data_IF_925559755696
#
_entry.id   IF_925559755696
#
_cell.length_a   1.000
_cell.length_b   1.000
_cell.length_c   1.000
_cell.angle_alpha   90.00
_cell.angle_beta   90.00
_cell.angle_gamma   90.00
#
_symmetry.space_group_name_H-M   'P 1'
#
loop_
_entity.id
_entity.type
_entity.pdbx_description
1 polymer ?
#
# COMPACT_ATOMS: atom_id res chain seq x y z
N UNK A 1 11.29 -9.55 25.42
CA UNK A 1 10.75 -9.70 23.54
C UNK A 1 10.82 -8.23 23.20
N UNK A 2 11.76 -8.49 22.03
CA UNK A 2 12.65 -8.32 20.72
C UNK A 2 11.37 -8.18 19.41
N UNK A 3 11.44 -7.05 18.97
CA UNK A 3 11.14 -6.90 17.49
C UNK A 3 11.96 -6.38 16.37
N UNK A 4 12.03 -7.13 15.08
CA UNK A 4 13.11 -6.86 14.31
C UNK A 4 12.27 -5.32 13.34
N UNK A 5 13.09 -4.63 13.08
CA UNK A 5 12.30 -3.31 12.67
C UNK A 5 13.30 -3.75 10.94
N UNK A 6 12.10 -2.80 10.05
CA UNK A 6 12.79 -2.80 8.60
C UNK A 6 14.05 -2.36 8.46
N UNK A 7 14.49 -1.66 9.27
CA UNK A 7 16.11 -1.56 8.93
C UNK A 7 17.16 -2.85 9.50
N UNK A 8 16.11 -3.78 9.90
CA UNK A 8 17.15 -5.14 10.88
C UNK A 8 17.48 -4.57 12.09
N UNK A 9 16.94 -3.66 12.71
CA UNK A 9 17.48 -3.37 13.94
C UNK A 9 16.44 -3.87 15.13
N UNK A 10 17.32 -4.39 15.87
CA UNK A 10 16.20 -5.06 17.36
C UNK A 10 15.76 -4.11 18.05
N UNK A 11 14.29 -4.06 18.55
CA UNK A 11 13.48 -3.11 19.58
C UNK A 11 13.21 -3.45 20.84
N UNK A 12 12.93 -3.50 21.84
CA UNK A 12 12.25 -3.58 22.48
C UNK A 12 10.35 -3.43 22.62
N UNK A 13 9.74 -4.50 22.61
CA UNK A 13 8.15 -4.08 22.41
C UNK A 13 7.52 -3.57 24.05
N UNK A 14 7.07 -2.46 22.88
CA UNK A 14 6.31 -1.43 23.87
C UNK A 14 4.94 -1.18 23.40
N UNK A 15 4.10 -1.51 24.48
CA UNK A 15 2.35 -1.90 24.23
C UNK A 15 2.10 0.18 23.50
N UNK A 16 1.75 0.94 24.45
CA UNK A 16 1.75 2.02 23.79
C UNK A 16 2.63 2.62 22.42
N UNK A 17 3.49 2.10 22.33
CA UNK A 17 4.22 2.06 20.58
C UNK A 17 3.12 1.72 19.31
N UNK A 18 2.57 0.35 20.43
CA UNK A 18 1.69 -0.44 19.01
C UNK A 18 0.15 0.63 19.24
N UNK A 19 -0.12 0.74 20.05
CA UNK A 19 -1.48 1.32 20.44
C UNK A 19 -1.31 3.18 20.07
N UNK A 20 -0.39 3.81 20.27
CA UNK A 20 -0.31 4.91 19.90
C UNK A 20 0.07 5.40 17.67
N UNK A 21 0.27 3.73 17.86
CA UNK A 21 0.16 3.85 15.82
C UNK A 21 -0.74 3.07 15.03
N UNK A 22 -1.49 2.59 16.15
CA UNK A 22 -3.30 2.17 15.71
C UNK A 22 -4.28 3.44 15.60
N UNK A 23 -4.27 4.37 16.86
CA UNK A 23 -4.88 5.29 17.25
C UNK A 23 -4.75 6.29 15.91
N UNK A 24 -3.07 6.69 15.70
CA UNK A 24 -3.44 7.55 15.01
C UNK A 24 -3.78 7.25 13.11
N UNK A 25 -4.21 5.79 12.88
CA UNK A 25 -5.14 5.55 11.96
C UNK A 25 -6.44 5.44 11.99
N UNK A 26 -6.86 5.94 13.55
CA UNK A 26 -8.42 5.98 13.87
C UNK A 26 -9.02 7.02 13.24
N UNK A 27 -8.53 8.40 12.46
CA UNK A 27 -9.32 9.76 12.11
C UNK A 27 -10.67 9.38 11.39
N UNK A 28 -11.52 10.33 11.76
CA UNK A 28 -13.10 10.27 11.56
C UNK A 28 -13.74 8.45 11.66
N UNK A 29 -12.96 7.54 12.42
CA UNK A 29 -13.59 6.33 12.59
C UNK A 29 -14.52 6.94 14.15
N UNK A 30 -15.72 5.93 14.29
CA UNK A 30 -16.67 5.83 15.00
C UNK A 30 -16.00 5.42 16.66
N UNK A 31 -14.96 6.35 17.39
CA UNK A 31 -14.40 6.32 18.45
C UNK A 31 -15.11 4.97 19.51
N UNK A 32 -16.95 5.67 19.37
CA UNK A 32 -17.94 4.69 20.81
C UNK A 32 -17.59 3.27 20.23
N UNK A 33 -17.05 2.84 18.96
CA UNK A 33 -17.07 1.54 18.59
C UNK A 33 -15.74 0.99 18.28
N UNK A 34 -15.06 1.86 18.19
CA UNK A 34 -13.42 1.57 17.40
C UNK A 34 -12.82 1.99 18.53
N UNK A 35 -12.20 0.50 18.89
CA UNK A 35 -11.30 0.57 20.33
C UNK A 35 -9.74 0.59 19.47
N UNK A 36 -8.43 1.17 19.64
CA UNK A 36 -7.30 1.03 19.04
C UNK A 36 -6.99 -0.12 20.47
N UNK A 37 -7.19 0.51 21.05
CA UNK A 37 -6.33 -0.74 22.43
C UNK A 37 -7.19 -2.22 22.59
N UNK A 38 -8.22 -2.35 22.26
CA UNK A 38 -8.78 -3.30 21.98
C UNK A 38 -8.45 -4.48 20.69
N UNK A 39 -7.47 -3.52 19.60
CA UNK A 39 -6.77 -4.12 18.55
C UNK A 39 -5.49 -4.69 19.58
N UNK A 40 -4.67 -3.44 19.78
CA UNK A 40 -3.49 -3.93 20.54
C UNK A 40 -3.62 -4.36 21.10
N UNK A 41 -4.17 -4.85 21.87
CA UNK A 41 -4.27 -5.86 23.33
C UNK A 41 -4.14 -7.72 22.92
N UNK A 42 -5.33 -7.58 21.67
CA UNK A 42 -4.91 -8.75 21.10
C UNK A 42 -4.24 -9.25 19.84
N UNK A 43 -3.32 -8.06 19.52
CA UNK A 43 -2.03 -8.33 18.95
C UNK A 43 -0.89 -8.55 20.03
N UNK A 44 -1.06 -7.97 20.77
CA UNK A 44 0.29 -8.41 21.80
C UNK A 44 0.06 -9.87 22.19
N UNK A 45 -1.09 -10.56 22.37
CA UNK A 45 -0.52 -11.69 22.76
C UNK A 45 -0.35 -12.59 21.65
N UNK A 46 -0.34 -12.31 19.96
CA UNK A 46 0.02 -12.83 18.90
C UNK A 46 1.67 -13.09 19.42
N UNK A 47 2.49 -11.87 19.38
CA UNK A 47 3.49 -11.08 19.45
C UNK A 47 4.45 -12.33 20.69
N UNK A 48 5.98 -12.84 19.02
CA UNK A 48 6.95 -13.57 19.98
C UNK A 48 8.05 -13.24 19.81
N UNK A 49 9.24 -13.68 20.50
CA UNK A 49 10.59 -12.70 20.12
C UNK A 49 10.97 -13.29 18.75
N UNK A 50 11.87 -12.24 18.20
CA UNK A 50 12.29 -12.28 16.59
C UNK A 50 10.94 -11.86 15.57
N UNK A 51 9.70 -11.64 16.32
CA UNK A 51 8.60 -11.13 15.06
C UNK A 51 9.10 -9.48 14.44
N UNK A 52 8.95 -9.74 13.54
CA UNK A 52 9.27 -8.28 12.13
C UNK A 52 8.14 -7.10 12.46
N UNK A 53 8.49 -6.30 12.05
CA UNK A 53 7.61 -4.80 11.93
C UNK A 53 6.26 -5.14 11.13
N UNK A 54 6.99 -5.48 10.05
CA UNK A 54 5.93 -5.82 8.88
C UNK A 54 5.03 -6.85 9.31
N UNK A 55 5.15 -8.21 9.71
CA UNK A 55 4.55 -9.27 10.90
C UNK A 55 3.78 -9.05 11.65
N UNK A 56 3.93 -7.68 12.25
CA UNK A 56 3.24 -6.92 13.17
C UNK A 56 2.03 -6.52 12.98
N UNK A 57 2.57 -5.39 11.54
CA UNK A 57 1.80 -4.36 11.54
C UNK A 57 0.32 -5.51 10.57
N UNK A 58 1.05 -6.91 9.57
CA UNK A 58 -0.40 -7.58 8.93
C UNK A 58 -0.99 -8.06 9.81
N UNK A 59 -0.43 -8.45 11.21
CA UNK A 59 -1.35 -9.23 12.50
C UNK A 59 -2.26 -8.11 13.28
N UNK A 60 -1.56 -7.20 13.13
CA UNK A 60 -2.79 -5.63 13.38
C UNK A 60 -3.65 -5.45 12.58
N UNK A 61 -3.96 -5.75 11.15
CA UNK A 61 -4.48 -5.62 10.12
C UNK A 61 -5.79 -6.63 9.98
N UNK A 62 -5.21 -7.99 10.17
CA UNK A 62 -6.06 -9.27 10.50
C UNK A 62 -6.57 -8.61 11.60
N UNK A 63 -5.86 -8.70 12.99
CA UNK A 63 -7.09 -8.75 14.04
C UNK A 63 -8.11 -7.44 13.91
N UNK A 64 -8.08 -6.35 13.60
CA UNK A 64 -8.83 -5.72 13.12
C UNK A 64 -9.91 -5.58 12.50
N UNK A 65 -9.37 -6.67 10.98
CA UNK A 65 -10.62 -7.20 9.95
C UNK A 65 -11.46 -8.04 10.67
N UNK A 66 -10.65 -9.00 11.41
CA UNK A 66 -11.42 -9.66 12.53
C UNK A 66 -12.94 -8.90 13.26
N UNK A 67 -12.42 -7.73 13.73
CA UNK A 67 -13.61 -6.79 14.55
C UNK A 67 -14.76 -6.32 13.60
N UNK A 68 -14.67 -6.03 11.86
CA UNK A 68 -15.72 -5.72 11.26
C UNK A 68 -16.87 -6.53 12.05
N UNK A 69 -17.11 -7.78 12.26
CA UNK A 69 -18.84 -8.15 13.45
C UNK A 69 -19.29 -7.28 14.29
N UNK A 70 -18.12 -6.55 14.84
CA UNK A 70 -18.67 -5.42 15.84
C UNK A 70 -18.85 -4.30 15.58
N UNK A 71 -18.27 -3.97 14.27
CA UNK A 71 -18.52 -2.38 13.76
C UNK A 71 -17.91 -2.32 12.15
N UNK A 72 -18.17 -1.80 11.18
CA UNK A 72 -17.95 -1.71 10.19
C UNK A 72 -16.40 -0.88 9.87
N UNK A 73 -16.68 -0.07 10.45
CA UNK A 73 -15.20 0.75 10.88
C UNK A 73 -13.88 0.07 11.41
N UNK A 74 -14.03 -1.38 11.89
CA UNK A 74 -13.05 -1.73 11.77
C UNK A 74 -12.25 -2.27 10.57
N UNK A 75 -13.18 -2.30 9.42
CA UNK A 75 -12.42 -2.55 8.59
C UNK A 75 -11.73 -1.78 7.53
N UNK A 76 -12.58 -0.33 7.84
CA UNK A 76 -11.65 0.46 7.14
C UNK A 76 -10.22 0.96 8.11
N UNK A 77 -10.47 0.54 9.27
CA UNK A 77 -9.07 0.35 10.37
C UNK A 77 -8.03 -0.79 10.08
N UNK A 78 -8.58 -1.66 9.34
CA UNK A 78 -7.78 -2.84 8.88
C UNK A 78 -7.20 -2.68 7.81
N UNK A 79 -7.84 -1.62 6.92
CA UNK A 79 -7.23 -1.12 5.71
C UNK A 79 -6.35 0.04 5.73
N UNK A 80 -6.54 0.65 6.59
CA UNK A 80 -5.59 1.83 6.49
C UNK A 80 -4.27 1.26 7.20
N UNK A 81 -3.99 0.36 8.22
CA UNK A 81 -2.95 -0.25 8.54
C UNK A 81 -2.46 -1.08 7.60
N UNK A 82 -3.14 -1.93 6.68
CA UNK A 82 -2.23 -2.46 5.78
C UNK A 82 -1.96 -1.50 5.05
N UNK A 83 -2.28 -0.71 4.24
CA UNK A 83 -2.02 0.69 3.29
C UNK A 83 -0.81 1.28 4.28
N UNK A 84 -0.83 1.52 5.47
CA UNK A 84 0.28 2.41 5.72
C UNK A 84 1.78 1.17 6.15
N UNK A 85 0.96 0.08 6.22
CA UNK A 85 2.36 -1.36 5.95
C UNK A 85 2.87 -0.68 4.58
N UNK A 86 2.40 -1.05 3.83
CA UNK A 86 2.87 -1.06 2.49
C UNK A 86 3.95 0.04 2.00
N UNK A 87 3.20 1.78 2.56
CA UNK A 87 3.88 2.40 1.93
C UNK A 87 5.23 3.02 2.82
N UNK A 88 5.16 1.85 4.03
CA UNK A 88 6.99 1.73 4.42
C UNK A 88 7.75 1.40 4.16
N UNK A 89 7.08 0.06 2.86
CA UNK A 89 8.05 -1.09 2.04
C UNK A 89 8.14 -0.67 0.81
N UNK A 90 7.39 0.55 0.14
CA UNK A 90 7.61 0.48 -1.00
C UNK A 90 7.83 2.17 -1.58
N UNK A 91 7.89 2.75 -2.54
CA UNK A 91 8.77 4.15 -2.57
C UNK A 91 7.63 5.16 -2.95
N UNK A 92 7.98 5.90 -2.59
CA UNK A 92 6.84 7.29 -2.89
C UNK A 92 6.91 7.62 -4.14
N UNK A 93 7.95 7.78 -4.99
CA UNK A 93 7.97 8.38 -6.60
C UNK A 93 7.15 7.13 -7.27
N UNK A 94 6.06 7.62 -8.16
CA UNK A 94 5.49 6.47 -8.57
C UNK A 94 6.48 6.48 -10.16
N UNK A 95 7.68 7.42 -10.83
CA UNK A 95 8.44 7.61 -11.92
C UNK A 95 9.41 6.30 -11.44
N UNK A 96 9.75 6.23 -10.08
CA UNK A 96 11.30 5.89 -9.74
C UNK A 96 10.93 4.15 -9.56
N UNK A 97 9.63 3.77 -9.31
CA UNK A 97 8.62 2.83 -8.98
C UNK A 97 8.75 2.18 -10.57
N UNK A 98 8.32 3.09 -11.72
CA UNK A 98 7.81 2.60 -13.16
C UNK A 98 9.30 2.25 -13.61
N UNK A 99 10.43 2.86 -13.56
CA UNK A 99 11.77 2.71 -13.99
C UNK A 99 12.27 1.18 -13.30
N UNK A 100 12.02 0.76 -12.43
CA UNK A 100 12.48 -0.37 -11.84
C UNK A 100 11.55 -1.73 -12.19
N UNK A 101 10.55 -1.51 -12.85
CA UNK A 101 9.40 -2.33 -12.91
C UNK A 101 9.70 -2.29 -15.03
N UNK A 102 10.57 -1.58 -15.56
CA UNK A 102 11.02 -1.29 -16.90
C UNK A 102 12.12 -1.84 -16.58
N UNK A 103 12.92 -1.71 -15.97
CA UNK A 103 14.81 -2.23 -16.15
C UNK A 103 15.03 -3.62 -15.55
N UNK A 104 13.81 -3.93 -15.25
CA UNK A 104 13.66 -5.54 -14.24
C UNK A 104 13.98 -6.30 -14.98
N UNK A 105 15.34 -7.06 -14.74
CA UNK A 105 15.78 -8.33 -14.97
C UNK A 105 15.39 -10.06 -14.37
N UNK A 106 15.14 -10.45 -15.12
CA UNK A 106 15.31 -12.16 -13.75
C UNK A 106 16.71 -12.29 -13.50
N UNK A 107 16.33 -12.55 -12.26
CA UNK A 107 17.05 -12.74 -11.55
C UNK A 107 17.72 -14.68 -11.51
N UNK A 108 17.15 -14.99 -12.56
CA UNK A 108 17.33 -16.45 -12.93
C UNK A 108 18.62 -16.98 -13.88
N UNK A 109 18.46 -15.96 -14.84
CA UNK A 109 18.92 -15.93 -16.31
C UNK A 109 19.95 -14.63 -17.02
N UNK A 110 19.35 -13.68 -16.02
CA UNK A 110 19.66 -11.93 -16.16
C UNK A 110 18.99 -11.58 -17.58
N UNK A 111 18.19 -12.18 -18.29
CA UNK A 111 17.67 -12.03 -19.04
C UNK A 111 16.59 -10.55 -18.85
N UNK A 112 16.31 -9.33 -19.89
CA UNK A 112 15.19 -8.64 -19.86
C UNK A 112 13.87 -8.84 -19.79
N UNK A 113 13.62 -8.57 -18.47
CA UNK A 113 12.00 -9.16 -18.34
C UNK A 113 11.02 -7.78 -17.45
N UNK A 114 11.47 -7.04 -18.23
CA UNK A 114 10.88 -5.79 -18.13
C UNK A 114 8.75 -5.91 -18.12
N UNK A 115 8.47 -5.43 -16.79
CA UNK A 115 6.91 -5.35 -16.80
C UNK A 115 6.09 -3.98 -16.94
N UNK A 116 6.73 -3.23 -18.21
CA UNK A 116 6.24 -2.18 -18.46
C UNK A 116 6.48 -2.30 -20.29
N UNK A 117 5.52 -1.94 -20.98
CA UNK A 117 5.99 -1.41 -22.22
C UNK A 117 6.52 -0.74 -22.56
N UNK A 118 7.82 0.11 -23.14
CA UNK A 118 8.85 1.01 -23.87
C UNK A 118 7.94 2.17 -24.37
N UNK A 119 7.14 2.03 -24.72
CA UNK A 119 6.23 2.95 -25.40
C UNK A 119 5.80 3.37 -23.84
N UNK A 120 5.13 3.25 -22.98
CA UNK A 120 4.85 3.82 -22.09
C UNK A 120 5.44 4.04 -20.91
N UNK A 121 6.59 3.35 -21.10
CA UNK A 121 8.09 4.01 -20.10
C UNK A 121 8.29 5.40 -20.43
N UNK A 122 8.49 5.23 -21.76
CA UNK A 122 9.15 6.74 -22.41
C UNK A 122 8.13 8.05 -22.12
N UNK A 123 7.12 7.89 -22.17
CA UNK A 123 6.13 8.79 -21.85
C UNK A 123 6.17 9.25 -20.58
N UNK A 124 6.22 8.01 -19.66
CA UNK A 124 6.35 8.11 -17.86
C UNK A 124 7.25 8.92 -17.25
N UNK A 125 8.40 8.94 -18.13
CA UNK A 125 9.69 9.18 -18.16
C UNK A 125 10.06 10.40 -18.54
N UNK A 126 9.34 10.72 -19.36
CA UNK A 126 9.13 12.10 -20.10
C UNK A 126 8.60 13.28 -19.68
N UNK A 127 7.27 12.61 -18.71
CA UNK A 127 6.34 13.60 -17.84
C UNK A 127 6.46 13.46 -16.16
N UNK A 128 7.63 12.71 -15.77
CA UNK A 128 7.62 12.15 -14.59
C UNK A 128 7.80 13.30 -13.48
N UNK A 129 8.13 14.55 -13.50
CA UNK A 129 7.36 15.40 -12.39
C UNK A 129 6.00 15.84 -12.32
N UNK A 130 5.39 16.06 -13.87
CA UNK A 130 4.03 16.14 -13.42
C UNK A 130 3.02 14.86 -12.88
N UNK A 131 3.11 13.42 -13.69
CA UNK A 131 2.75 12.67 -13.17
C UNK A 131 2.68 12.12 -11.44
N UNK A 132 4.25 12.17 -11.22
CA UNK A 132 4.47 12.47 -9.47
C UNK A 132 3.85 12.85 -9.12
N UNK A 133 3.21 14.48 -9.25
CA UNK A 133 3.12 15.68 -8.46
C UNK A 133 1.34 15.64 -8.43
N UNK A 134 0.69 14.39 -9.52
CA UNK A 134 -0.45 14.38 -9.73
C UNK A 134 -0.87 13.67 -8.71
N UNK A 135 -0.41 12.56 -8.25
CA UNK A 135 -0.95 11.18 -7.22
C UNK A 135 -1.14 11.98 -6.31
N UNK A 136 -2.22 11.40 -5.68
CA UNK A 136 -2.59 12.17 -4.35
C UNK A 136 -2.49 10.60 -3.18
N UNK A 137 -1.77 10.06 -2.49
CA UNK A 137 -1.41 9.42 -1.83
C UNK A 137 -2.49 8.80 -0.56
N UNK A 138 -3.31 9.77 -0.27
CA UNK A 138 -4.31 9.43 0.56
C UNK A 138 -5.24 8.82 0.36
N UNK A 139 -5.53 8.80 -1.03
CA UNK A 139 -6.50 8.11 -1.37
C UNK A 139 -6.62 6.44 -1.38
N UNK A 140 -5.14 6.30 -1.47
CA UNK A 140 -4.96 4.77 -0.34
C UNK A 140 -5.39 4.49 0.52
N UNK A 141 -5.65 5.14 1.33
CA UNK A 141 -5.95 4.91 2.60
C UNK A 141 -8.18 5.06 2.37
N UNK A 142 -8.78 5.21 1.35
CA UNK A 142 -10.12 5.27 1.07
C UNK A 142 -10.34 3.97 1.27
N UNK A 143 -9.89 2.68 0.98
CA UNK A 143 -9.95 1.39 0.59
C UNK A 143 -10.45 0.92 1.85
N UNK A 144 -11.77 -0.23 1.41
CA UNK A 144 -11.68 -1.46 2.81
C UNK A 144 -10.38 -2.33 2.50
N UNK A 145 -10.55 -3.07 3.83
CA UNK A 145 -9.40 -4.16 4.04
C UNK A 145 -9.70 -5.35 2.75
N UNK A 146 -11.07 -6.34 2.57
CA UNK A 146 -11.06 -7.01 1.37
C UNK A 146 -10.40 -6.15 -0.16
N UNK A 147 -11.02 -5.20 -0.51
CA UNK A 147 -10.63 -4.50 -1.63
C UNK A 147 -9.00 -4.03 -1.98
N UNK A 148 -8.62 -3.58 -0.62
CA UNK A 148 -7.02 -3.32 -0.75
C UNK A 148 -6.64 -4.96 -0.74
N UNK A 149 -6.74 -5.80 0.11
CA UNK A 149 -6.35 -7.88 0.11
C UNK A 149 -6.52 -7.84 -1.00
N UNK A 150 -7.80 -7.86 -2.42
CA UNK A 150 -7.72 -8.22 -3.35
C UNK A 150 -6.88 -7.58 -4.61
N UNK A 151 -6.53 -6.14 -4.60
CA UNK A 151 -5.57 -5.75 -4.87
C UNK A 151 -4.03 -5.79 -4.66
N UNK A 152 -3.66 -6.30 -3.48
CA UNK A 152 -2.53 -6.78 -2.97
C UNK A 152 -2.39 -7.86 -3.37
N UNK A 153 -3.06 -8.69 -3.85
CA UNK A 153 -2.83 -9.97 -4.37
C UNK A 153 -2.33 -9.99 -5.90
N UNK A 154 -3.22 -9.70 -6.79
CA UNK A 154 -2.89 -9.96 -7.97
C UNK A 154 -2.98 -8.91 -8.90
N UNK A 155 -3.42 -7.38 -8.19
CA UNK A 155 -3.64 -6.28 -9.52
C UNK A 155 -1.96 -5.74 -9.03
N UNK A 156 -1.62 -5.46 -8.02
CA UNK A 156 -0.22 -4.73 -7.40
C UNK A 156 1.39 -5.17 -8.07
N UNK A 157 1.92 -4.26 -9.22
CA UNK A 157 3.09 -5.47 -9.30
C UNK A 157 3.94 -5.83 -8.29
N UNK A 158 4.68 -6.94 -9.02
CA UNK A 158 6.27 -7.39 -8.02
C UNK A 158 7.05 -7.77 -8.33
N UNK A 159 8.11 -7.68 -7.23
CA UNK A 159 9.67 -7.65 -8.27
C UNK A 159 10.35 -8.22 -7.21
N UNK A 160 10.61 -9.81 -7.16
CA UNK A 160 11.18 -10.91 -6.36
C UNK A 160 10.59 -11.43 -5.56
N UNK A 161 8.85 -10.99 -5.95
CA UNK A 161 7.93 -11.66 -4.53
C UNK A 161 7.12 -10.30 -4.08
N UNK A 162 7.83 -9.43 -3.95
CA UNK A 162 7.80 -8.25 -2.98
C UNK A 162 6.93 -7.27 -3.89
N UNK A 163 5.50 -7.07 -3.11
CA UNK A 163 4.59 -6.03 -3.99
C UNK A 163 5.75 -4.16 -4.18
N UNK A 164 5.80 -4.04 -4.74
CA UNK A 164 6.99 -2.43 -5.40
C UNK A 164 5.43 -1.25 -5.68
N UNK A 165 4.39 -1.57 -6.38
CA UNK A 165 3.51 -0.35 -6.64
C UNK A 165 2.59 -0.37 -5.04
N UNK A 166 2.28 0.95 -5.24
CA UNK A 166 0.99 0.93 -4.50
C UNK A 166 -0.05 1.36 -5.58
N UNK A 167 -1.61 1.27 -4.63
CA UNK A 167 -2.58 0.89 -5.56
C UNK A 167 -2.87 2.33 -6.47
N UNK A 168 -2.41 3.99 -6.03
CA UNK A 168 -2.37 4.51 -7.04
C UNK A 168 -1.15 4.95 -7.86
N UNK A 169 0.10 4.09 -7.65
CA UNK A 169 0.94 3.93 -8.87
C UNK A 169 0.34 2.97 -9.97
N UNK A 170 -0.37 2.00 -9.18
CA UNK A 170 -1.19 1.05 -10.60
C UNK A 170 -2.44 1.91 -11.48
N UNK A 171 -3.01 2.87 -10.51
CA UNK A 171 -4.11 3.23 -11.23
C UNK A 171 -3.12 4.34 -12.58
N UNK A 172 -2.45 5.37 -11.87
CA UNK A 172 -1.66 6.09 -12.74
C UNK A 172 -1.01 5.17 -13.87
N UNK A 173 -0.50 4.05 -14.02
CA UNK A 173 -0.04 3.06 -14.87
C UNK A 173 -1.07 2.80 -15.66
N UNK A 174 -2.38 2.51 -15.61
CA UNK A 174 -3.26 2.19 -16.59
C UNK A 174 -3.87 3.68 -16.79
N UNK A 175 -4.08 4.69 -16.03
CA UNK A 175 -4.06 5.79 -16.98
C UNK A 175 -3.13 6.23 -17.79
N UNK A 176 -1.96 6.04 -17.62
CA UNK A 176 -0.90 6.46 -19.26
C UNK A 176 -1.36 5.31 -19.99
N UNK A 177 -1.50 4.48 -19.29
CA UNK A 177 -1.54 2.57 -20.50
C UNK A 177 -2.19 3.45 -21.61
N UNK A 178 -3.44 3.68 -21.61
CA UNK A 178 -4.39 4.36 -21.75
C UNK A 178 -4.56 5.75 -23.05
N UNK A 179 -3.74 6.82 -21.62
CA UNK A 179 -3.44 7.77 -22.66
C UNK A 179 -2.56 8.13 -23.72
N UNK A 180 -1.51 7.65 -23.52
CA UNK A 180 -0.15 7.95 -23.78
C UNK A 180 0.54 9.37 -23.24
N UNK A 181 0.64 9.94 -25.03
CA UNK A 181 1.37 11.26 -24.57
C UNK A 181 0.14 12.21 -24.21
N UNK A 182 -1.24 12.06 -24.16
CA UNK A 182 -2.18 12.79 -23.92
C UNK A 182 -2.21 12.63 -21.65
N UNK A 183 -1.37 13.45 -21.44
CA UNK A 183 -1.32 13.18 -20.26
C UNK A 183 -2.43 14.40 -18.98
N UNK A 184 -3.39 15.32 -19.87
CA UNK A 184 -4.15 16.03 -19.44
C UNK A 184 -5.43 14.64 -19.34
N UNK A 185 -5.88 13.93 -20.60
CA UNK A 185 -6.45 13.05 -20.36
C UNK A 185 -6.03 11.71 -19.19
N UNK A 186 -5.28 11.40 -19.25
CA UNK A 186 -4.14 10.55 -18.03
C UNK A 186 -4.75 11.43 -17.48
N UNK A 187 -4.47 12.26 -16.30
CA UNK A 187 -4.65 13.08 -14.76
C UNK A 187 -6.22 12.57 -14.58
N UNK A 188 -6.86 12.80 -15.98
CA UNK A 188 -8.40 13.21 -15.38
C UNK A 188 -8.86 11.68 -15.50
N UNK A 189 -8.29 10.85 -16.11
CA UNK A 189 -8.93 9.27 -15.44
C UNK A 189 -8.26 8.79 -14.61
N UNK A 190 -7.26 9.09 -14.14
CA UNK A 190 -6.60 8.76 -12.84
C UNK A 190 -7.43 9.25 -11.86
N UNK A 191 -7.58 10.75 -11.92
CA UNK A 191 -8.85 11.46 -10.87
C UNK A 191 -10.34 10.82 -10.73
N UNK A 192 -10.48 10.47 -11.92
CA UNK A 192 -12.15 9.22 -11.89
C UNK A 192 -11.78 8.17 -11.07
N UNK A 193 -10.81 7.27 -11.26
CA UNK A 193 -10.82 5.88 -10.87
C UNK A 193 -10.03 5.98 -9.37
N UNK A 194 -8.93 6.72 -8.72
CA UNK A 194 -8.58 6.79 -7.41
C UNK A 194 -9.79 7.58 -6.43
N UNK A 195 -10.73 8.51 -7.14
CA UNK A 195 -12.04 9.01 -6.56
C UNK A 195 -13.06 8.10 -6.65
N UNK A 196 -12.82 6.66 -7.70
CA UNK A 196 -13.76 5.78 -7.46
C UNK A 196 -15.00 6.03 -7.74
N UNK A 197 -15.00 6.65 -9.27
CA UNK A 197 -16.58 7.21 -9.90
C UNK A 197 -16.24 6.35 -10.89
N UNK A 198 -15.28 5.35 -11.13
CA UNK A 198 -15.61 4.25 -12.33
C UNK A 198 -14.05 3.61 -11.80
N UNK A 199 -14.08 2.33 -12.44
CA UNK A 199 -13.06 1.43 -12.89
C UNK A 199 -12.70 0.43 -14.18
N UNK A 200 -11.65 0.14 -14.43
CA UNK A 200 -11.51 -0.48 -15.82
C UNK A 200 -11.24 -1.64 -15.58
N UNK A 201 -12.25 -2.71 -16.47
CA UNK A 201 -11.79 -4.16 -16.29
C UNK A 201 -10.41 -4.62 -16.59
#
# INVERSE_FOLDING_TARGET
MLVIKRDGRRESVKFDKVTARIEKLCYGLNQNFVSPIEVAKKVIDGIYDGVTTVELDNLAAETAASLTTRHPDYAILAARIAVSNLHKVTSKSFSSTMKRLYTYEDPKNGDNASLLAKDVWEVIHKHAHTLDSAIIYDRDYNYDFFGFKTLERSYLLRLDGKVVERPQHMLMRVSVGIHKEDIDSAIKTYNMMSERWMTHA
#
